data_IF_089832894309
#
_entry.id   IF_089832894309
#
_cell.length_a   1.000
_cell.length_b   1.000
_cell.length_c   1.000
_cell.angle_alpha   90.00
_cell.angle_beta   90.00
_cell.angle_gamma   90.00
#
_symmetry.space_group_name_H-M   'P 1'
#
loop_
_entity.id
_entity.type
_entity.pdbx_description
1 polymer ?
#
# COMPACT_ATOMS: atom_id res chain seq x y z
N UNK A 1 -7.73 68.80 -49.47
CA UNK A 1 -8.36 67.42 -49.86
C UNK A 1 -9.71 67.77 -49.06
N UNK A 2 -10.62 67.55 -49.73
CA UNK A 2 -11.77 67.76 -48.66
C UNK A 2 -12.02 66.07 -48.56
N UNK A 3 -12.29 65.68 -47.38
CA UNK A 3 -12.69 64.54 -46.80
C UNK A 3 -14.63 64.52 -46.61
N UNK A 4 -14.72 63.67 -47.74
CA UNK A 4 -16.55 63.34 -47.58
C UNK A 4 -16.48 62.97 -46.21
N UNK A 5 -17.61 63.10 -45.67
CA UNK A 5 -18.71 62.87 -44.40
C UNK A 5 -18.77 61.25 -45.07
N UNK A 6 -18.79 60.34 -45.78
CA UNK A 6 -18.83 58.97 -46.10
C UNK A 6 -17.22 58.29 -46.18
N UNK A 7 -16.55 59.10 -46.31
CA UNK A 7 -14.89 58.72 -45.75
C UNK A 7 -14.30 58.75 -44.19
N UNK A 8 -15.30 59.71 -43.34
CA UNK A 8 -15.19 59.90 -42.52
C UNK A 8 -16.28 58.78 -41.26
N UNK A 9 -17.18 58.10 -42.19
CA UNK A 9 -17.86 57.36 -41.79
C UNK A 9 -17.58 55.63 -41.82
N UNK A 10 -16.87 56.00 -43.38
CA UNK A 10 -16.08 54.43 -43.50
C UNK A 10 -15.27 54.60 -42.14
N UNK A 11 -14.13 55.43 -42.12
CA UNK A 11 -12.98 55.68 -41.29
C UNK A 11 -13.96 55.36 -39.62
N UNK A 12 -14.56 55.62 -39.26
CA UNK A 12 -15.46 55.59 -37.67
C UNK A 12 -16.08 54.01 -38.00
N UNK A 13 -16.77 53.31 -38.86
CA UNK A 13 -17.33 52.00 -38.89
C UNK A 13 -15.81 51.10 -38.93
N UNK A 14 -14.87 51.48 -39.57
CA UNK A 14 -13.68 50.28 -39.18
C UNK A 14 -12.73 50.40 -38.31
N UNK A 15 -12.87 51.56 -37.41
CA UNK A 15 -12.81 51.43 -35.95
C UNK A 15 -13.49 50.83 -35.18
N UNK A 16 -14.69 51.14 -35.09
CA UNK A 16 -15.64 50.34 -33.84
C UNK A 16 -15.58 48.85 -34.58
N UNK A 17 -15.14 47.79 -35.80
CA UNK A 17 -14.62 46.63 -35.90
C UNK A 17 -13.28 45.92 -35.53
N UNK A 18 -12.62 46.95 -35.07
CA UNK A 18 -11.34 46.30 -34.40
C UNK A 18 -11.87 46.47 -32.90
N UNK A 19 -12.75 46.86 -32.17
CA UNK A 19 -12.75 47.34 -30.55
C UNK A 19 -13.44 46.33 -30.50
N UNK A 20 -13.95 45.04 -30.89
CA UNK A 20 -14.75 44.12 -30.14
C UNK A 20 -14.40 43.06 -29.86
N UNK A 21 -12.84 42.58 -30.32
CA UNK A 21 -12.25 41.31 -29.96
C UNK A 21 -11.44 41.48 -28.93
N UNK A 22 -12.37 41.39 -27.55
CA UNK A 22 -11.29 42.03 -26.28
C UNK A 22 -10.80 40.45 -25.69
N UNK A 23 -9.41 40.38 -25.50
CA UNK A 23 -8.96 39.29 -25.48
C UNK A 23 -9.70 37.57 -24.04
N UNK A 24 -10.87 38.48 -23.58
CA UNK A 24 -11.94 37.36 -22.99
C UNK A 24 -12.81 36.49 -23.55
N UNK A 25 -12.84 36.88 -25.53
CA UNK A 25 -13.43 36.02 -26.09
C UNK A 25 -12.57 34.78 -26.70
N UNK A 26 -11.25 34.69 -26.28
CA UNK A 26 -10.47 33.86 -26.74
C UNK A 26 -10.24 32.63 -25.58
N UNK A 27 -10.59 33.14 -24.50
CA UNK A 27 -9.82 32.48 -22.95
C UNK A 27 -11.62 31.91 -22.81
N UNK A 28 -11.97 31.22 -23.83
CA UNK A 28 -12.83 29.83 -23.20
C UNK A 28 -12.01 28.80 -22.53
N UNK A 29 -12.38 28.51 -21.33
CA UNK A 29 -11.66 27.25 -20.96
C UNK A 29 -12.91 26.92 -20.87
N UNK A 30 -12.50 25.39 -21.75
CA UNK A 30 -13.58 23.80 -22.05
C UNK A 30 -15.04 24.00 -20.83
N UNK A 31 -15.90 24.36 -21.10
CA UNK A 31 -16.95 24.35 -19.62
C UNK A 31 -17.33 22.77 -19.21
N UNK A 32 -17.30 21.99 -20.39
CA UNK A 32 -17.53 20.65 -20.41
C UNK A 32 -16.37 19.69 -20.10
N UNK A 33 -15.07 20.34 -19.30
CA UNK A 33 -13.90 19.42 -18.81
C UNK A 33 -13.67 19.52 -17.94
N UNK A 34 -13.39 18.94 -17.18
CA UNK A 34 -12.80 18.83 -15.40
C UNK A 34 -11.63 19.08 -15.88
N UNK A 35 -10.91 20.36 -15.33
CA UNK A 35 -9.88 20.98 -15.44
C UNK A 35 -9.22 21.03 -13.80
N UNK A 36 -8.17 21.35 -13.62
CA UNK A 36 -7.19 21.80 -12.38
C UNK A 36 -7.97 22.61 -11.42
N UNK A 37 -8.45 23.79 -12.46
CA UNK A 37 -9.42 24.87 -12.07
C UNK A 37 -10.47 24.86 -11.54
N UNK A 38 -11.36 23.76 -11.94
CA UNK A 38 -13.18 23.54 -11.89
C UNK A 38 -12.83 22.24 -11.08
N UNK A 39 -12.10 21.60 -10.67
CA UNK A 39 -12.57 20.33 -9.54
C UNK A 39 -12.68 20.31 -8.24
N UNK A 40 -11.33 21.10 -7.64
CA UNK A 40 -11.68 21.42 -6.45
C UNK A 40 -12.29 22.44 -5.16
N UNK A 41 -13.59 21.99 -5.63
CA UNK A 41 -14.95 22.95 -5.09
C UNK A 41 -15.98 22.55 -4.71
N UNK A 42 -16.05 21.11 -4.24
CA UNK A 42 -16.53 20.08 -2.98
C UNK A 42 -16.04 19.38 -2.32
N UNK A 43 -16.51 18.96 -1.88
CA UNK A 43 -15.95 17.72 -0.01
C UNK A 43 -15.94 16.63 -0.80
N UNK A 44 -16.89 16.41 -2.36
CA UNK A 44 -16.58 14.66 -2.54
C UNK A 44 -15.39 15.23 -3.76
N UNK A 45 -15.24 16.12 -4.41
CA UNK A 45 -13.58 16.33 -5.03
C UNK A 45 -12.38 15.89 -4.35
N UNK A 46 -12.77 16.63 -2.98
CA UNK A 46 -11.59 16.58 -2.36
C UNK A 46 -11.13 14.47 -1.76
N UNK A 47 -12.24 13.97 -1.20
CA UNK A 47 -12.16 12.77 -1.50
C UNK A 47 -11.84 11.67 -2.28
N UNK A 48 -12.57 11.68 -3.99
CA UNK A 48 -12.03 11.49 -5.04
C UNK A 48 -10.52 12.44 -5.10
N UNK A 49 -9.86 12.84 -5.09
CA UNK A 49 -9.03 13.47 -5.38
C UNK A 49 -7.50 12.67 -4.65
N UNK A 50 -8.02 12.82 -2.89
CA UNK A 50 -7.36 11.66 -2.37
C UNK A 50 -7.21 9.75 -2.59
N UNK A 51 -8.51 9.48 -2.89
CA UNK A 51 -8.96 8.25 -3.35
C UNK A 51 -7.77 7.83 -4.86
N UNK A 52 -7.61 8.94 -5.90
CA UNK A 52 -7.11 8.66 -6.69
C UNK A 52 -5.39 8.82 -6.43
N UNK A 53 -4.86 9.14 -5.27
CA UNK A 53 -3.33 8.82 -4.19
C UNK A 53 -3.61 7.65 -4.21
N UNK A 54 -4.75 7.12 -3.21
CA UNK A 54 -4.92 5.48 -2.71
C UNK A 54 -4.86 4.78 -4.02
N UNK A 55 -5.39 5.10 -5.32
CA UNK A 55 -5.82 3.97 -6.19
C UNK A 55 -4.30 3.81 -6.87
N UNK A 56 -3.05 4.46 -6.70
CA UNK A 56 -1.69 4.12 -7.03
C UNK A 56 -1.06 2.65 -6.14
N UNK A 57 -1.51 2.46 -4.93
CA UNK A 57 -0.86 1.80 -4.25
C UNK A 57 -1.69 -0.15 -4.72
N UNK A 58 -2.23 0.01 -5.14
CA UNK A 58 -3.20 -1.20 -6.21
C UNK A 58 -2.04 -1.58 -7.33
N UNK A 59 -1.42 -0.81 -7.87
CA UNK A 59 -0.50 -0.56 -8.98
C UNK A 59 0.41 -1.38 -8.95
N UNK A 60 1.81 -1.74 -10.38
CA UNK A 60 2.45 -2.52 -10.31
C UNK A 60 3.39 -1.70 -9.99
N UNK A 61 3.48 -0.43 -10.03
CA UNK A 61 4.57 0.44 -9.06
C UNK A 61 4.77 0.35 -7.48
N UNK A 62 3.33 -0.47 -7.23
CA UNK A 62 3.47 -0.39 -5.59
C UNK A 62 3.11 -2.03 -5.57
N UNK A 63 1.63 -2.44 -5.16
CA UNK A 63 1.47 -3.48 -3.92
C UNK A 63 1.79 -4.80 -4.99
N UNK A 64 1.08 -4.31 -6.46
CA UNK A 64 0.80 -5.41 -7.55
C UNK A 64 1.97 -6.01 -8.01
N UNK A 65 3.23 -5.47 -8.19
CA UNK A 65 4.13 -5.89 -8.54
C UNK A 65 5.56 -5.78 -7.76
N UNK A 66 5.92 -4.09 -7.48
CA UNK A 66 7.25 -3.65 -7.31
C UNK A 66 7.10 -4.05 -5.67
N UNK A 67 6.34 -3.76 -4.68
CA UNK A 67 6.69 -3.87 -3.60
C UNK A 67 7.02 -5.54 -3.20
N UNK A 68 6.50 -6.36 -3.75
CA UNK A 68 6.56 -8.00 -3.60
C UNK A 68 8.25 -8.30 -3.78
N UNK A 69 7.72 -7.47 -4.81
CA UNK A 69 9.40 -7.98 -5.76
C UNK A 69 10.62 -7.28 -4.88
N UNK A 70 10.75 -6.37 -4.40
CA UNK A 70 11.77 -6.01 -3.31
C UNK A 70 12.01 -6.87 -2.42
N UNK A 71 11.03 -7.60 -1.33
CA UNK A 71 11.27 -8.80 -0.50
C UNK A 71 11.88 -10.12 -1.15
N UNK A 72 12.04 -10.16 -2.30
CA UNK A 72 13.39 -10.90 -3.09
C UNK A 72 14.94 -10.83 -2.34
N UNK A 73 15.26 -10.07 -2.14
CA UNK A 73 16.35 -9.78 -1.55
C UNK A 73 16.77 -10.01 -0.26
N UNK A 74 15.59 -10.50 0.35
CA UNK A 74 15.35 -11.04 1.99
C UNK A 74 15.84 -12.95 1.39
N UNK A 75 16.85 -13.49 1.96
CA UNK A 75 17.39 -14.74 1.83
C UNK A 75 15.83 -15.97 2.05
N UNK A 76 15.14 -15.44 1.83
CA UNK A 76 13.61 -16.36 2.43
C UNK A 76 12.74 -16.68 0.54
N UNK A 77 13.30 -16.48 -0.17
CA UNK A 77 12.57 -16.78 -1.60
C UNK A 77 13.45 -17.16 -2.64
N UNK A 78 13.08 -17.69 -3.37
CA UNK A 78 14.37 -18.30 -4.66
C UNK A 78 13.05 -17.85 -6.00
N UNK A 79 13.17 -17.22 -6.86
CA UNK A 79 12.61 -16.54 -7.85
C UNK A 79 13.30 -17.26 -9.12
N UNK A 80 12.00 -17.03 -10.35
CA UNK A 80 12.05 -17.17 -11.80
C UNK A 80 10.78 -18.05 -11.91
N UNK A 81 10.71 -17.97 -13.56
CA UNK A 81 9.34 -19.28 -14.22
C UNK A 81 10.48 -20.59 -14.86
N UNK A 82 9.39 -20.93 -15.52
CA UNK A 82 9.45 -22.41 -16.35
C UNK A 82 10.97 -22.59 -17.01
N UNK A 83 11.55 -21.33 -17.50
CA UNK A 83 12.77 -21.45 -18.50
C UNK A 83 13.67 -20.64 -17.71
N UNK A 84 14.71 -20.40 -18.71
CA UNK A 84 15.81 -19.53 -18.03
C UNK A 84 15.94 -17.85 -18.56
N UNK A 85 14.44 -17.53 -19.03
CA UNK A 85 14.29 -15.99 -19.49
C UNK A 85 13.04 -15.63 -18.67
N UNK A 86 12.07 -16.58 -18.17
CA UNK A 86 10.72 -16.02 -17.59
C UNK A 86 11.44 -15.71 -16.09
N UNK A 87 11.29 -13.99 -15.84
CA UNK A 87 11.28 -13.57 -14.86
C UNK A 87 12.31 -13.25 -14.22
N UNK A 88 13.56 -12.35 -15.60
CA UNK A 88 14.10 -12.36 -15.35
C UNK A 88 14.99 -11.90 -14.57
N UNK A 89 14.26 -10.35 -14.73
CA UNK A 89 14.21 -9.09 -13.35
C UNK A 89 14.05 -9.40 -12.04
N UNK A 90 13.11 -10.85 -11.60
CA UNK A 90 13.42 -11.08 -10.21
C UNK A 90 14.59 -11.56 -10.11
N UNK A 91 15.12 -12.59 -10.73
CA UNK A 91 16.63 -12.89 -10.85
C UNK A 91 17.59 -12.31 -10.75
N UNK A 92 17.63 -10.92 -11.30
CA UNK A 92 17.94 -10.37 -11.45
C UNK A 92 18.42 -9.49 -9.84
N UNK A 93 17.23 -9.21 -9.24
CA UNK A 93 17.09 -8.63 -8.24
C UNK A 93 17.72 -10.16 -6.82
N UNK A 94 17.36 -11.26 -6.78
CA UNK A 94 17.73 -12.47 -6.03
C UNK A 94 19.12 -12.44 -6.26
N UNK A 95 19.71 -11.90 -7.66
CA UNK A 95 21.34 -12.09 -7.55
C UNK A 95 21.67 -10.84 -7.14
N UNK A 96 21.75 -9.62 -7.03
CA UNK A 96 22.28 -7.98 -6.95
C UNK A 96 22.80 -7.92 -7.92
N UNK A 97 22.30 -8.30 -9.10
CA UNK A 97 23.06 -7.74 -10.28
C UNK A 97 21.68 -6.62 -10.80
N UNK A 98 21.21 -6.03 -11.15
CA UNK A 98 19.83 -5.20 -11.05
C UNK A 98 20.64 -4.38 -12.07
N UNK A 99 20.20 -4.36 -13.49
CA UNK A 99 20.55 -3.49 -14.52
C UNK A 99 19.61 -2.09 -14.11
N UNK A 100 20.06 -1.19 -15.35
CA UNK A 100 19.37 0.35 -15.28
C UNK A 100 18.20 -0.22 -15.58
N UNK A 101 17.75 -1.16 -16.62
CA UNK A 101 16.93 -1.20 -17.70
C UNK A 101 15.95 -2.31 -16.65
N UNK A 102 16.16 -2.82 -15.55
CA UNK A 102 15.01 -3.51 -14.95
C UNK A 102 13.60 -2.91 -14.65
N UNK A 103 12.66 -3.14 -15.02
CA UNK A 103 11.45 -2.55 -14.98
C UNK A 103 10.87 -2.32 -13.58
N UNK A 104 11.21 -3.54 -12.95
CA UNK A 104 10.97 -3.96 -11.37
C UNK A 104 11.33 -2.33 -10.46
N UNK A 105 12.49 -1.82 -10.75
CA UNK A 105 13.07 -0.95 -10.01
C UNK A 105 12.57 0.36 -11.05
N UNK A 106 12.28 0.60 -12.31
CA UNK A 106 11.96 1.84 -12.85
C UNK A 106 10.25 1.99 -12.57
N UNK A 107 9.40 0.70 -12.17
CA UNK A 107 7.96 0.32 -11.67
C UNK A 107 7.96 1.28 -10.46
N UNK A 108 9.00 0.75 -9.44
CA UNK A 108 8.73 1.67 -8.06
C UNK A 108 9.22 2.81 -8.22
N UNK A 109 10.04 3.31 -8.80
CA UNK A 109 9.88 5.07 -8.87
C UNK A 109 9.07 5.29 -9.43
N UNK A 110 8.43 5.52 -10.76
CA UNK A 110 7.22 6.23 -11.33
C UNK A 110 6.11 5.89 -10.82
N UNK A 111 5.60 4.78 -10.10
CA UNK A 111 4.60 4.49 -9.12
C UNK A 111 4.85 5.33 -8.12
N UNK A 112 5.63 5.49 -7.21
CA UNK A 112 5.97 6.11 -5.82
C UNK A 112 5.88 7.33 -6.57
N UNK A 113 5.85 8.33 -7.75
CA UNK A 113 6.44 9.77 -7.44
C UNK A 113 4.76 9.96 -8.40
N UNK A 114 4.49 9.14 -8.62
CA UNK A 114 2.83 9.47 -9.12
C UNK A 114 2.03 9.74 -7.91
N UNK A 115 1.56 8.59 -7.41
CA UNK A 115 1.37 8.65 -5.71
C UNK A 115 1.19 10.08 -4.78
N UNK A 116 2.68 10.25 -4.92
CA UNK A 116 3.99 11.25 -4.25
C UNK A 116 3.25 12.92 -4.74
N UNK A 117 2.70 12.83 -6.24
CA UNK A 117 2.56 13.61 -6.98
C UNK A 117 0.93 14.48 -6.87
N UNK A 118 -0.01 12.90 -6.71
CA UNK A 118 -1.63 13.29 -6.38
C UNK A 118 -1.34 13.71 -5.09
N UNK A 119 -1.11 12.82 -4.34
CA UNK A 119 -0.63 13.51 -2.25
C UNK A 119 -0.19 14.96 -2.32
N UNK A 120 0.75 15.56 -2.77
CA UNK A 120 1.03 17.01 -2.77
C UNK A 120 0.02 17.81 -3.23
N UNK A 121 -0.66 17.41 -4.76
CA UNK A 121 -1.86 17.99 -5.27
C UNK A 121 -3.30 18.54 -4.02
N UNK A 122 -2.99 16.99 -3.51
CA UNK A 122 -4.26 17.14 -2.09
C UNK A 122 -3.94 18.26 -1.33
N UNK A 123 -2.71 18.08 -0.61
CA UNK A 123 -2.00 18.90 0.39
C UNK A 123 -2.54 20.67 -0.22
N UNK A 124 -2.24 20.88 -1.84
CA UNK A 124 -2.35 21.84 -1.60
C UNK A 124 -3.64 22.46 -2.19
N UNK A 125 -4.55 21.71 -2.58
CA UNK A 125 -5.68 22.47 -3.39
C UNK A 125 -6.93 22.18 -2.18
N UNK A 126 -6.57 21.08 -1.23
CA UNK A 126 -7.94 21.20 -0.84
C UNK A 126 -8.06 22.17 0.79
N UNK A 127 -7.18 22.53 1.34
CA UNK A 127 -7.39 23.51 2.16
C UNK A 127 -7.85 25.17 1.37
N UNK A 128 -8.20 25.35 0.26
CA UNK A 128 -9.07 26.27 -0.26
C UNK A 128 -10.35 25.80 -0.69
N UNK A 129 -10.74 24.67 -0.82
CA UNK A 129 -12.04 24.43 -0.78
C UNK A 129 -13.29 25.29 0.12
N UNK A 130 -14.15 26.02 -0.55
CA UNK A 130 -14.88 26.76 -0.02
C UNK A 130 -15.89 25.65 0.94
N UNK A 131 -16.65 25.74 2.17
CA UNK A 131 -17.20 25.38 2.47
C UNK A 131 -17.11 23.95 2.65
N UNK A 132 -15.78 23.50 2.82
CA UNK A 132 -16.03 21.53 3.12
C UNK A 132 -16.00 21.27 4.80
N UNK A 133 -16.61 20.47 4.97
CA UNK A 133 -16.42 20.09 6.50
C UNK A 133 -15.14 20.16 7.19
N UNK A 134 -14.59 20.57 8.01
CA UNK A 134 -13.37 20.70 9.08
C UNK A 134 -12.78 19.24 9.10
N UNK A 135 -13.70 18.41 9.67
CA UNK A 135 -13.34 17.00 9.92
C UNK A 135 -12.96 15.84 8.31
N UNK A 136 -13.51 16.56 7.39
CA UNK A 136 -13.43 15.97 6.07
C UNK A 136 -12.03 16.50 5.33
N UNK A 137 -11.91 17.75 5.34
CA UNK A 137 -10.33 18.46 5.64
C UNK A 137 -9.98 17.90 5.67
N UNK A 138 -9.45 18.09 7.43
CA UNK A 138 -8.36 17.50 7.80
C UNK A 138 -8.26 15.78 7.76
N UNK A 139 -9.54 15.13 7.65
CA UNK A 139 -9.04 13.95 7.02
C UNK A 139 -7.89 13.47 5.78
N UNK A 140 -8.89 14.18 4.70
CA UNK A 140 -7.81 14.50 3.25
C UNK A 140 -6.71 14.78 3.05
N UNK A 141 -6.30 15.67 4.21
CA UNK A 141 -4.93 16.12 4.12
C UNK A 141 -4.03 15.37 5.00
N UNK A 142 -4.80 14.61 5.92
CA UNK A 142 -3.87 13.73 6.92
C UNK A 142 -3.64 11.94 5.98
N UNK A 143 -4.92 12.01 5.24
CA UNK A 143 -4.76 10.75 4.13
C UNK A 143 -3.44 11.31 3.20
N UNK A 144 -3.51 12.28 2.60
CA UNK A 144 -2.21 12.56 1.44
C UNK A 144 -0.92 12.59 2.46
N UNK A 145 -0.56 13.14 3.54
CA UNK A 145 0.35 13.44 4.05
C UNK A 145 0.61 12.11 4.24
N UNK A 146 -0.05 10.84 5.06
CA UNK A 146 0.58 9.46 5.25
C UNK A 146 0.55 8.76 3.75
N UNK A 147 0.09 9.08 2.55
CA UNK A 147 0.62 8.36 1.32
C UNK A 147 1.65 9.06 0.95
N UNK A 148 2.50 10.45 1.06
CA UNK A 148 3.20 10.75 0.50
C UNK A 148 4.73 10.45 1.72
N UNK A 149 4.40 10.40 2.91
CA UNK A 149 5.30 10.03 3.70
C UNK A 149 5.52 8.39 3.09
N UNK A 150 4.30 7.05 2.68
CA UNK A 150 4.54 5.99 2.96
C UNK A 150 5.43 5.93 1.47
N UNK A 151 5.43 6.69 0.58
CA UNK A 151 6.04 6.91 -0.69
C UNK A 151 7.55 7.38 -0.65
N UNK A 152 7.95 7.71 0.18
CA UNK A 152 9.08 8.69 -0.02
C UNK A 152 9.41 7.73 1.50
N UNK A 153 9.07 6.82 2.12
CA UNK A 153 9.81 5.79 2.87
C UNK A 153 9.74 4.69 2.03
N UNK A 154 9.09 4.06 0.76
CA UNK A 154 9.25 2.96 0.15
C UNK A 154 10.60 3.73 -0.75
N UNK A 155 10.59 4.65 -1.25
CA UNK A 155 11.54 5.19 -2.17
C UNK A 155 13.25 5.51 -1.60
N UNK A 156 13.19 5.65 -0.05
CA UNK A 156 14.17 6.50 0.59
C UNK A 156 15.47 4.64 0.92
N UNK A 157 14.49 3.86 1.28
CA UNK A 157 14.54 2.37 1.73
C UNK A 157 15.30 1.80 0.51
N UNK A 158 14.59 1.90 -1.11
CA UNK A 158 14.97 1.23 -2.01
C UNK A 158 16.08 1.97 -3.16
N UNK A 159 16.42 3.13 -2.88
CA UNK A 159 17.42 4.10 -3.40
C UNK A 159 18.43 5.05 -2.37
N UNK A 160 18.35 5.19 -1.72
CA UNK A 160 18.69 5.92 -0.77
C UNK A 160 18.51 7.48 -0.78
N UNK A 161 19.29 8.24 -1.26
CA UNK A 161 18.65 10.05 -1.67
C UNK A 161 17.65 9.79 -3.13
N UNK A 162 16.66 10.58 -2.90
CA UNK A 162 15.75 10.75 -3.91
C UNK A 162 15.57 11.98 -4.27
N UNK A 163 14.84 12.66 -5.23
CA UNK A 163 14.37 14.02 -5.16
C UNK A 163 13.28 14.48 -4.26
N UNK A 164 12.76 15.55 -3.53
CA UNK A 164 12.81 15.97 -2.21
C UNK A 164 11.62 16.97 -2.77
N UNK A 165 10.45 16.84 -2.77
CA UNK A 165 9.46 17.87 -3.08
C UNK A 165 7.99 17.40 -2.40
N UNK A 166 7.62 19.03 -1.91
CA UNK A 166 6.81 18.52 -1.31
C UNK A 166 5.51 19.43 -1.76
N UNK A 167 5.49 19.89 -2.96
CA UNK A 167 4.21 20.85 -3.60
C UNK A 167 4.37 20.51 -5.42
N UNK A 168 3.07 20.33 -5.94
CA UNK A 168 2.98 20.10 -7.23
C UNK A 168 3.81 21.30 -7.98
N UNK A 169 4.76 20.57 -8.87
CA UNK A 169 5.62 21.16 -9.69
C UNK A 169 5.07 22.39 -10.50
N UNK A 170 5.30 23.39 -11.01
CA UNK A 170 4.61 24.36 -11.90
C UNK A 170 4.86 24.84 -12.83
N UNK A 171 5.79 23.45 -13.44
CA UNK A 171 6.13 23.74 -15.18
C UNK A 171 6.88 22.18 -14.69
N UNK A 172 6.60 21.57 -16.81
CA UNK A 172 7.28 20.80 -17.04
C UNK A 172 9.07 20.34 -16.77
N UNK A 173 9.88 21.79 -16.45
CA UNK A 173 10.79 22.17 -16.07
C UNK A 173 11.45 22.03 -14.50
N UNK A 174 10.09 22.55 -13.84
CA UNK A 174 10.59 22.05 -12.38
C UNK A 174 10.45 20.51 -12.16
N UNK A 175 10.33 19.72 -12.94
CA UNK A 175 10.26 18.13 -12.32
C UNK A 175 11.78 18.06 -12.24
N UNK A 176 12.85 18.54 -12.49
CA UNK A 176 14.24 18.26 -12.94
C UNK A 176 15.11 18.47 -11.25
N UNK A 177 14.46 18.46 -10.48
CA UNK A 177 14.85 18.22 -8.70
C UNK A 177 16.30 17.41 -8.72
N UNK A 178 16.94 17.58 -8.08
CA UNK A 178 18.56 17.27 -7.70
C UNK A 178 18.07 16.37 -6.65
N UNK A 179 18.52 14.90 -6.52
CA UNK A 179 18.53 14.32 -5.37
C UNK A 179 19.04 14.81 -4.14
N UNK A 180 18.10 14.71 -3.13
CA UNK A 180 17.80 15.32 -1.32
C UNK A 180 18.74 13.99 -1.25
N UNK A 181 19.68 14.46 0.24
CA UNK A 181 20.01 13.36 1.04
C UNK A 181 18.89 12.64 2.13
N UNK A 182 18.84 10.85 2.02
CA UNK A 182 18.09 10.18 2.93
C UNK A 182 18.14 11.28 3.73
N UNK A 183 18.45 11.39 4.82
CA UNK A 183 18.29 11.85 5.84
C UNK A 183 17.11 13.21 5.93
N UNK A 184 17.04 13.78 5.03
CA UNK A 184 16.16 15.24 4.58
C UNK A 184 14.86 14.46 3.79
N UNK A 185 14.91 13.44 3.51
CA UNK A 185 13.72 12.54 3.42
C UNK A 185 12.83 11.75 4.43
N UNK A 186 13.94 11.82 5.14
CA UNK A 186 13.31 10.73 6.70
C UNK A 186 12.85 12.32 7.18
N UNK A 187 13.22 13.22 7.73
CA UNK A 187 12.91 14.33 8.39
C UNK A 187 11.25 14.91 7.59
N UNK A 188 10.97 14.98 6.58
CA UNK A 188 10.02 15.22 5.61
C UNK A 188 9.10 13.51 5.82
N UNK A 189 9.42 12.49 6.14
CA UNK A 189 8.66 11.45 6.46
C UNK A 189 7.64 11.54 7.62
N UNK A 190 9.14 11.83 8.99
CA UNK A 190 8.58 12.02 10.02
C UNK A 190 7.29 13.35 10.61
N UNK A 191 7.79 14.55 9.73
CA UNK A 191 6.74 15.25 9.90
C UNK A 191 5.83 15.12 9.08
N UNK A 192 5.51 14.42 8.28
CA UNK A 192 3.95 14.51 7.02
C UNK A 192 3.42 13.05 8.15
N UNK A 193 4.01 11.96 8.92
CA UNK A 193 3.19 10.87 9.67
C UNK A 193 2.81 11.87 11.13
N UNK A 194 3.79 12.53 11.22
CA UNK A 194 3.30 13.71 12.98
C UNK A 194 1.83 14.15 12.42
N UNK A 195 1.86 14.97 10.97
CA UNK A 195 0.92 15.72 10.71
C UNK A 195 -0.28 15.04 10.84
N UNK A 196 -0.03 13.62 9.74
CA UNK A 196 -1.26 12.98 9.45
C UNK A 196 -1.74 12.12 10.91
N UNK A 197 -1.15 12.00 12.27
CA UNK A 197 -1.48 11.84 12.89
C UNK A 197 -2.57 12.52 13.79
N UNK A 198 -1.88 13.84 13.64
CA UNK A 198 -3.06 14.79 14.45
C UNK A 198 -4.44 15.24 13.49
N UNK A 199 -4.32 14.45 12.21
CA UNK A 199 -5.80 15.10 10.91
C UNK A 199 -6.51 13.38 10.87
N UNK A 200 -5.72 12.61 11.29
CA UNK A 200 -6.15 11.18 10.90
C UNK A 200 -7.73 10.55 12.17
N UNK A 201 -8.81 10.57 11.50
CA UNK A 201 -9.67 9.52 12.70
C UNK A 201 -9.19 8.41 13.37
N UNK A 202 -9.48 7.89 14.48
CA UNK A 202 -9.05 6.63 15.28
C UNK A 202 -9.66 5.04 14.34
N UNK A 203 -10.65 5.62 13.39
CA UNK A 203 -11.22 4.47 13.10
C UNK A 203 -11.95 4.51 11.88
N UNK A 204 -12.57 4.12 10.75
CA UNK A 204 -13.74 4.32 10.03
C UNK A 204 -14.74 3.48 10.02
N UNK A 205 -15.79 3.49 9.14
CA UNK A 205 -16.98 2.95 9.19
C UNK A 205 -17.75 3.07 7.65
N UNK A 206 -18.65 1.82 7.43
CA UNK A 206 -18.82 1.98 5.50
C UNK A 206 -17.95 2.57 4.94
N UNK A 207 -18.23 2.83 3.68
CA UNK A 207 -17.41 3.12 2.61
C UNK A 207 -16.02 3.84 2.99
N UNK A 208 -15.47 4.28 3.93
CA UNK A 208 -14.34 4.63 4.57
C UNK A 208 -13.72 3.94 4.64
N UNK A 209 -13.97 2.48 4.89
CA UNK A 209 -13.04 1.39 5.62
C UNK A 209 -11.79 0.92 4.73
N UNK A 210 -10.81 0.89 4.95
CA UNK A 210 -9.55 0.27 3.96
C UNK A 210 -8.76 2.11 4.31
N UNK A 211 -9.22 3.13 4.38
CA UNK A 211 -8.43 4.38 4.34
C UNK A 211 -7.16 4.61 5.51
N UNK A 212 -6.42 5.54 5.64
CA UNK A 212 -5.56 5.32 6.44
C UNK A 212 -6.36 5.94 7.71
N UNK A 213 -5.82 5.53 9.30
CA UNK A 213 -6.05 5.67 10.71
C UNK A 213 -4.95 6.40 10.97
N UNK A 214 -5.38 7.46 11.92
CA UNK A 214 -4.59 7.82 13.26
C UNK A 214 -3.62 6.53 14.00
N UNK A 215 -3.51 5.24 13.51
CA UNK A 215 -2.85 4.09 14.16
C UNK A 215 -2.12 3.60 12.94
N UNK A 216 -2.74 3.55 12.07
CA UNK A 216 -1.80 3.46 10.32
C UNK A 216 -0.51 4.50 10.45
N UNK A 217 -0.53 5.47 10.43
CA UNK A 217 0.24 6.43 10.45
C UNK A 217 1.36 6.31 11.90
N UNK A 218 0.81 6.20 13.14
CA UNK A 218 1.99 5.83 14.64
C UNK A 218 2.68 4.96 14.45
N UNK A 219 1.76 3.72 13.49
CA UNK A 219 2.23 2.41 13.00
C UNK A 219 4.00 2.19 11.91
N UNK A 220 3.42 3.11 11.41
CA UNK A 220 4.39 3.34 10.12
C UNK A 220 5.47 4.45 10.38
N UNK A 221 4.80 4.99 11.38
CA UNK A 221 5.93 6.08 12.07
C UNK A 221 6.78 5.42 13.18
N UNK A 222 6.49 4.51 13.65
CA UNK A 222 7.48 3.82 14.71
C UNK A 222 8.04 2.63 13.84
N UNK A 223 7.69 2.36 12.69
CA UNK A 223 8.57 1.28 11.55
C UNK A 223 9.80 2.51 10.96
N UNK A 224 9.20 3.97 10.19
CA UNK A 224 9.93 4.37 10.05
C UNK A 224 11.32 4.95 11.26
N UNK A 225 11.07 4.92 12.95
CA UNK A 225 11.96 5.00 13.63
C UNK A 225 13.18 4.43 13.83
N UNK A 226 12.21 2.99 13.59
CA UNK A 226 13.48 1.56 14.04
C UNK A 226 13.78 1.40 13.03
N UNK A 227 13.50 1.73 11.60
CA UNK A 227 14.54 1.74 9.91
C UNK A 227 16.03 2.75 10.74
N UNK A 228 15.67 3.91 11.22
CA UNK A 228 16.65 4.40 11.64
C UNK A 228 17.62 4.63 12.84
N UNK A 229 16.99 3.26 13.13
CA UNK A 229 18.08 3.51 14.94
C UNK A 229 17.78 3.87 15.69
N UNK A 230 16.19 5.21 15.68
CA UNK A 230 16.01 5.87 16.86
C UNK A 230 14.82 4.76 17.73
N UNK A 231 15.28 3.85 18.27
CA UNK A 231 14.52 2.42 18.67
C UNK A 231 13.88 3.15 19.91
N UNK A 232 14.18 4.44 21.16
CA UNK A 232 13.53 4.87 21.71
C UNK A 232 12.22 5.22 21.44
N UNK A 233 12.03 6.31 20.31
CA UNK A 233 11.18 7.16 19.86
C UNK A 233 9.97 5.53 19.17
N UNK A 234 10.91 5.10 18.25
CA UNK A 234 10.30 3.54 17.94
C UNK A 234 9.56 2.77 18.87
N UNK A 235 9.88 2.18 20.18
CA UNK A 235 9.35 1.81 20.90
C UNK A 235 8.19 2.95 21.60
N UNK A 236 8.07 3.79 21.79
CA UNK A 236 7.43 5.09 22.24
C UNK A 236 5.68 4.77 21.50
N UNK A 237 6.08 5.15 19.73
CA UNK A 237 5.05 5.11 18.92
C UNK A 237 4.29 3.60 18.72
N UNK A 238 5.24 2.26 18.96
CA UNK A 238 4.54 1.08 19.06
C UNK A 238 3.74 1.17 20.23
N UNK A 239 4.03 1.29 21.41
CA UNK A 239 3.53 1.30 22.79
C UNK A 239 2.36 2.12 22.49
N UNK A 240 1.96 3.09 21.79
CA UNK A 240 0.64 4.12 21.58
C UNK A 240 -0.12 3.53 20.68
N UNK A 241 0.34 2.65 19.90
CA UNK A 241 -1.11 1.76 18.86
C UNK A 241 -1.51 0.28 19.93
N UNK A 242 -0.71 -0.03 20.46
CA UNK A 242 -0.30 -1.55 21.65
C UNK A 242 -1.46 -1.42 22.76
N UNK A 243 -1.52 0.55 23.01
CA UNK A 243 -2.49 0.46 24.23
C UNK A 243 -3.45 1.19 23.76
N UNK A 244 -3.70 2.10 22.87
CA UNK A 244 -4.59 2.93 22.83
C UNK A 244 -5.74 2.79 21.18
N UNK A 245 -5.02 2.13 19.95
CA UNK A 245 -5.89 2.06 18.89
C UNK A 245 -7.15 1.01 19.31
N UNK A 246 -7.13 -0.23 19.67
CA UNK A 246 -7.97 -0.94 20.34
C UNK A 246 -7.66 -2.55 19.38
N UNK A 247 -6.59 -2.67 18.73
CA UNK A 247 -6.14 -3.80 17.56
C UNK A 247 -6.08 -4.69 18.58
N UNK A 248 -6.32 -6.03 17.97
CA UNK A 248 -6.16 -7.10 18.61
C UNK A 248 -5.40 -8.68 17.98
N UNK A 249 -4.76 -9.46 18.79
CA UNK A 249 -4.69 -10.27 17.99
C UNK A 249 -5.54 -11.76 17.31
N UNK A 250 -5.78 -12.38 16.45
CA UNK A 250 -6.56 -13.51 16.00
C UNK A 250 -5.56 -14.43 16.80
N UNK A 251 -6.24 -15.40 17.18
CA UNK A 251 -5.89 -16.54 18.35
C UNK A 251 -5.53 -17.55 17.73
N UNK A 252 -5.57 -17.64 15.98
CA UNK A 252 -4.74 -18.68 14.89
C UNK A 252 -4.25 -17.59 13.96
N UNK A 253 -2.54 -17.83 13.22
CA UNK A 253 -2.32 -17.13 12.50
C UNK A 253 -2.86 -17.41 11.23
N UNK A 254 -3.76 -18.49 10.93
CA UNK A 254 -4.34 -18.38 9.64
C UNK A 254 -5.24 -17.53 9.36
N UNK A 255 -5.63 -17.29 10.35
CA UNK A 255 -6.93 -16.07 10.51
C UNK A 255 -7.11 -14.89 9.50
N UNK A 256 -5.46 -14.52 9.56
CA UNK A 256 -5.39 -13.51 8.64
C UNK A 256 -5.46 -13.17 7.75
N UNK A 257 -5.50 -14.43 6.62
CA UNK A 257 -5.24 -14.97 5.66
C UNK A 257 -6.47 -15.40 5.42
N UNK A 258 -7.89 -15.62 5.82
CA UNK A 258 -8.98 -16.28 5.71
C UNK A 258 -9.88 -14.86 4.56
N UNK A 259 -10.06 -15.12 3.70
CA UNK A 259 -11.20 -13.93 2.88
C UNK A 259 -11.84 -13.27 3.86
N UNK A 260 -12.99 -14.31 4.24
CA UNK A 260 -14.18 -14.02 5.57
C UNK A 260 -13.91 -13.07 6.18
N UNK A 261 -12.37 -13.37 6.84
CA UNK A 261 -11.67 -12.13 7.98
C UNK A 261 -10.89 -10.93 7.76
N UNK A 262 -11.00 -10.92 6.14
CA UNK A 262 -9.92 -9.76 5.52
C UNK A 262 -10.90 -8.85 5.11
N UNK A 263 -12.17 -8.33 5.86
CA UNK A 263 -13.31 -7.63 5.10
C UNK A 263 -12.32 -6.29 5.52
N UNK A 264 -12.14 -5.38 5.16
CA UNK A 264 -11.34 -4.28 5.27
C UNK A 264 -10.55 -3.71 6.75
N UNK A 265 -9.88 -4.36 6.71
CA UNK A 265 -8.79 -3.71 8.16
C UNK A 265 -9.44 -4.51 9.13
N UNK A 266 -8.77 -5.73 8.83
CA UNK A 266 -9.10 -7.15 10.12
C UNK A 266 -8.73 -6.61 11.48
N UNK A 267 -8.57 -7.02 12.72
CA UNK A 267 -8.45 -6.35 14.04
C UNK A 267 -7.04 -6.65 14.14
N UNK A 268 -6.09 -7.09 13.91
CA UNK A 268 -4.76 -6.90 13.43
C UNK A 268 -4.27 -5.95 12.54
N UNK A 269 -5.17 -5.45 11.38
CA UNK A 269 -4.50 -4.61 10.80
C UNK A 269 -4.43 -2.97 11.10
N UNK A 270 -3.48 -2.51 10.76
CA UNK A 270 -3.05 -1.07 10.78
C UNK A 270 -3.92 -0.32 9.82
N UNK A 271 -3.29 -0.82 8.16
CA UNK A 271 -3.63 -0.54 7.05
C UNK A 271 -3.14 -1.84 6.12
N UNK A 272 -4.33 -2.16 5.08
CA UNK A 272 -4.47 -3.18 4.45
C UNK A 272 -4.71 -2.67 2.84
N UNK A 273 -4.39 -2.76 2.05
CA UNK A 273 -4.77 -2.54 0.14
C UNK A 273 -5.68 -3.68 0.10
N UNK A 274 -6.88 -2.83 -0.44
CA UNK A 274 -7.89 -3.19 -1.13
C UNK A 274 -7.98 -3.64 -2.28
N UNK A 275 -8.07 -4.74 -2.68
CA UNK A 275 -8.52 -5.83 -3.80
C UNK A 275 -9.89 -6.24 -3.95
N UNK A 276 -10.07 -5.55 -5.10
CA UNK A 276 -11.48 -6.33 -5.93
C UNK A 276 -11.54 -8.07 -6.41
N UNK A 277 -12.15 -8.94 -6.01
CA UNK A 277 -12.13 -10.32 -6.51
C UNK A 277 -12.66 -10.21 -7.49
N UNK A 278 -12.47 -11.32 -8.55
CA UNK A 278 -12.47 -11.54 -9.70
C UNK A 278 -12.02 -10.38 -11.20
N UNK A 279 -11.38 -9.58 -10.23
CA UNK A 279 -10.74 -8.48 -10.86
C UNK A 279 -9.10 -8.35 -11.40
N UNK A 280 -8.47 -9.69 -11.40
CA UNK A 280 -7.48 -10.18 -11.93
C UNK A 280 -6.98 -10.57 -12.77
N UNK A 281 -6.81 -9.35 -13.78
CA UNK A 281 -6.65 -9.48 -15.13
C UNK A 281 -5.10 -9.37 -15.23
N UNK A 282 -4.83 -10.00 -16.81
CA UNK A 282 -2.98 -9.45 -16.89
C UNK A 282 -2.84 -8.08 -16.78
N UNK A 283 -3.63 -6.73 -16.63
CA UNK A 283 -3.32 -5.89 -16.33
C UNK A 283 -3.35 -5.58 -14.59
N UNK A 284 -2.04 -5.25 -14.47
CA UNK A 284 -1.55 -4.75 -12.97
C UNK A 284 -1.87 -3.68 -12.63
N UNK A 285 -2.45 -2.48 -13.31
CA UNK A 285 -3.20 -0.97 -12.93
C UNK A 285 -4.65 -1.15 -12.35
N UNK A 286 -5.21 -2.48 -12.44
CA UNK A 286 -6.62 -2.22 -12.16
C UNK A 286 -6.88 -2.79 -10.57
N UNK A 287 -8.16 -2.70 -10.09
CA UNK A 287 -8.44 -2.83 -8.67
C UNK A 287 -8.45 -4.59 -8.19
N UNK A 288 -7.75 -5.02 -9.23
CA UNK A 288 -7.06 -6.64 -8.87
C UNK A 288 -6.06 -6.75 -9.14
N UNK A 289 -5.54 -8.12 -8.20
CA UNK A 289 -4.31 -8.04 -8.06
C UNK A 289 -4.10 -9.40 -8.72
N UNK A 290 -3.17 -8.99 -9.34
CA UNK A 290 -2.58 -10.26 -10.98
C UNK A 290 -1.60 -10.80 -10.06
N UNK A 291 -1.13 -10.81 -8.62
CA UNK A 291 0.15 -11.54 -8.15
C UNK A 291 -0.38 -12.64 -7.38
N UNK A 292 0.21 -14.04 -8.01
CA UNK A 292 0.02 -15.19 -7.28
C UNK A 292 -0.15 -15.38 -5.98
N UNK A 293 -1.16 -16.06 -5.99
CA UNK A 293 -1.47 -16.82 -4.48
C UNK A 293 -0.49 -17.70 -3.95
N UNK A 294 -0.20 -18.41 -5.35
CA UNK A 294 0.57 -20.03 -5.16
C UNK A 294 2.32 -19.62 -5.38
N UNK A 295 2.80 -19.68 -4.22
CA UNK A 295 3.77 -19.71 -3.94
C UNK A 295 4.42 -21.55 -4.20
N UNK A 296 4.92 -21.89 -5.59
CA UNK A 296 4.85 -23.21 -6.30
C UNK A 296 6.25 -24.13 -5.47
N UNK A 297 6.71 -24.48 -4.91
CA UNK A 297 8.44 -25.25 -5.29
C UNK A 297 8.51 -24.73 -6.54
N UNK A 298 9.94 -24.05 -6.58
CA UNK A 298 10.71 -23.77 -7.86
C UNK A 298 10.92 -25.18 -8.75
N UNK A 299 10.48 -24.90 -10.15
CA UNK A 299 11.36 -26.58 -10.49
C UNK A 299 12.44 -26.58 -10.43
N UNK A 300 12.54 -28.33 -10.18
CA UNK A 300 14.06 -28.44 -9.40
C UNK A 300 15.25 -27.90 -10.45
N UNK A 301 16.12 -27.04 -10.29
CA UNK A 301 17.36 -26.73 -10.64
C UNK A 301 18.10 -28.07 -10.73
N UNK A 302 18.25 -28.27 -12.21
CA UNK A 302 19.85 -29.32 -12.24
C UNK A 302 20.80 -28.54 -11.70
N UNK A 303 21.09 -29.01 -10.56
CA UNK A 303 22.26 -29.03 -9.61
C UNK A 303 23.04 -29.37 -10.19
N UNK A 304 24.57 -28.48 -10.86
CA UNK A 304 25.75 -29.54 -11.23
C UNK A 304 26.07 -30.40 -10.08
N UNK A 305 26.25 -31.70 -10.57
CA UNK A 305 26.50 -32.92 -10.13
C UNK A 305 27.93 -33.03 -9.42
N UNK A 306 28.14 -32.00 -8.03
CA UNK A 306 29.11 -32.22 -7.20
C UNK A 306 28.64 -31.73 -5.38
N UNK A 307 28.42 -32.30 -4.88
CA UNK A 307 28.73 -32.56 -3.21
C UNK A 307 27.76 -33.43 -2.52
N UNK A 308 27.97 -34.44 -2.38
CA UNK A 308 27.13 -35.08 -0.84
C UNK A 308 25.88 -34.74 -0.60
N UNK A 309 25.16 -35.64 -0.53
CA UNK A 309 23.46 -35.59 -0.47
C UNK A 309 23.64 -35.70 1.08
N UNK A 310 22.90 -34.53 1.48
CA UNK A 310 22.44 -34.64 3.17
C UNK A 310 20.80 -34.79 3.25
N UNK A 311 20.53 -35.51 2.86
CA UNK A 311 19.06 -35.79 2.80
C UNK A 311 18.00 -35.51 4.36
N UNK A 312 17.59 -34.07 3.95
CA UNK A 312 16.77 -33.48 5.09
C UNK A 312 15.39 -34.35 5.16
N UNK A 313 15.70 -35.18 5.81
CA UNK A 313 14.24 -36.07 6.15
C UNK A 313 13.39 -34.84 7.51
N UNK A 314 12.18 -34.91 6.29
CA UNK A 314 11.30 -33.67 7.55
C UNK A 314 10.75 -34.79 8.55
N UNK A 315 11.08 -34.04 10.14
CA UNK A 315 10.77 -34.77 11.41
C UNK A 315 9.15 -34.55 11.44
N UNK A 316 9.05 -36.01 11.35
CA UNK A 316 7.21 -36.13 11.68
C UNK A 316 6.96 -35.73 13.10
N UNK A 317 7.95 -35.58 13.96
CA UNK A 317 7.57 -35.26 15.37
C UNK A 317 8.22 -34.42 16.20
N UNK A 318 7.98 -32.85 16.83
CA UNK A 318 8.87 -32.65 17.44
C UNK A 318 8.90 -33.40 18.81
N UNK A 319 10.25 -33.97 19.41
CA UNK A 319 10.18 -34.11 20.98
C UNK A 319 9.96 -32.81 21.53
N UNK A 320 9.11 -32.84 22.42
CA UNK A 320 8.52 -31.95 23.58
C UNK A 320 9.75 -32.47 24.68
N UNK A 321 11.11 -32.04 24.91
CA UNK A 321 11.84 -31.96 25.90
C UNK A 321 11.30 -31.53 26.97
N UNK A 322 10.64 -31.62 28.14
CA UNK A 322 10.34 -31.20 29.13
C UNK A 322 11.84 -30.93 29.57
N UNK A 323 12.03 -29.68 29.81
CA UNK A 323 13.16 -29.23 30.85
C UNK A 323 12.53 -29.26 31.93
N UNK A 324 13.39 -30.17 32.65
CA UNK A 324 13.04 -29.83 34.53
C UNK A 324 13.21 -28.99 34.54
N UNK A 325 12.61 -28.22 35.72
CA UNK A 325 12.87 -27.50 37.08
C UNK A 325 13.37 -28.32 38.29
N UNK A 326 14.26 -27.64 38.72
CA UNK A 326 14.94 -28.42 39.53
C UNK A 326 13.78 -28.56 40.90
N UNK A 327 13.29 -29.19 41.31
CA UNK A 327 12.31 -29.14 42.67
C UNK A 327 12.87 -28.00 43.75
N UNK A 328 12.19 -27.42 44.24
CA UNK A 328 12.32 -27.12 45.56
C UNK A 328 12.06 -27.96 46.67
N UNK A 329 12.82 -27.88 47.93
CA UNK A 329 12.71 -28.74 49.03
C UNK A 329 11.28 -28.85 49.53
N UNK A 330 10.54 -30.27 49.62
CA UNK A 330 9.50 -30.37 50.58
C UNK A 330 9.42 -29.66 52.18
N UNK A 331 8.70 -29.23 52.98
CA UNK A 331 8.28 -28.93 54.26
C UNK A 331 7.99 -30.44 54.79
N UNK A 332 7.94 -31.12 56.21
CA UNK A 332 7.65 -32.29 56.18
C UNK A 332 6.82 -32.49 57.27
N UNK A 333 5.79 -33.81 56.70
CA UNK A 333 4.66 -33.89 57.29
C UNK A 333 3.67 -34.87 56.28
N UNK A 334 3.25 -36.23 56.55
CA UNK A 334 1.83 -36.54 56.92
C UNK A 334 1.65 -38.48 55.90
N UNK A 335 1.10 -39.52 55.91
CA UNK A 335 1.28 -40.38 54.82
C UNK A 335 0.23 -40.16 53.59
N UNK A 336 0.86 -41.29 52.63
CA UNK A 336 0.13 -41.95 52.01
C UNK A 336 -1.18 -42.48 51.35
N UNK A 337 -2.05 -42.13 50.53
CA UNK A 337 -3.00 -42.93 50.36
C UNK A 337 -3.29 -43.14 48.78
N UNK A 338 -3.59 -44.32 48.29
CA UNK A 338 -3.16 -44.70 47.15
C UNK A 338 -4.26 -44.39 45.93
N UNK A 339 -3.82 -44.16 44.41
CA UNK A 339 -4.13 -44.06 43.39
C UNK A 339 -5.08 -45.05 43.19
N UNK A 340 -6.04 -44.64 42.20
CA UNK A 340 -6.79 -45.47 41.23
C UNK A 340 -6.68 -45.02 39.72
N UNK A 341 -6.37 -46.69 39.12
CA UNK A 341 -5.95 -47.13 37.91
C UNK A 341 -6.84 -46.52 36.60
N UNK A 342 -6.37 -45.89 35.80
CA UNK A 342 -6.67 -45.48 34.36
C UNK A 342 -7.58 -46.70 33.30
N UNK A 343 -8.72 -46.03 33.64
CA UNK A 343 -9.59 -46.76 32.00
C UNK A 343 -9.39 -46.20 30.74
N UNK A 344 -9.21 -47.16 29.87
CA UNK A 344 -9.06 -47.46 28.36
C UNK A 344 -10.04 -46.46 27.70
N UNK A 345 -10.19 -45.72 26.71
CA UNK A 345 -11.28 -44.63 26.02
C UNK A 345 -11.43 -46.11 24.65
N UNK A 346 -13.03 -46.05 24.13
CA UNK A 346 -13.38 -46.92 23.34
C UNK A 346 -12.93 -46.73 21.73
N UNK A 347 -13.31 -47.69 20.42
CA UNK A 347 -13.09 -46.87 19.74
C UNK A 347 -13.87 -46.39 18.69
N UNK A 348 -13.57 -45.85 17.20
CA UNK A 348 -13.94 -44.92 16.33
C UNK A 348 -15.19 -45.85 15.57
N UNK A 349 -16.47 -45.56 14.99
CA UNK A 349 -16.97 -46.34 14.38
C UNK A 349 -16.58 -45.74 12.60
N UNK A 350 -16.57 -46.68 11.53
CA UNK A 350 -16.11 -46.20 10.62
C UNK A 350 -16.76 -45.71 9.79
N UNK A 351 -16.44 -44.78 8.60
CA UNK A 351 -16.58 -43.43 7.69
C UNK A 351 -17.50 -44.19 6.23
N UNK A 352 -18.45 -43.55 6.46
CA UNK A 352 -19.83 -43.89 5.16
C UNK A 352 -19.48 -43.24 3.71
N UNK A 353 -19.46 -43.66 3.15
CA UNK A 353 -19.13 -43.00 1.77
C UNK A 353 -20.35 -42.62 1.40
N UNK A 354 -20.47 -41.29 0.61
CA UNK A 354 -21.94 -40.80 -0.05
C UNK A 354 -21.45 -40.59 -1.37
N UNK A 355 -22.18 -41.03 -2.12
CA UNK A 355 -22.14 -41.14 -3.87
C UNK A 355 -23.39 -40.15 -3.79
N UNK A 356 -22.68 -39.44 -4.63
CA UNK A 356 -24.22 -38.06 -5.41
C UNK A 356 -24.11 -38.26 -6.87
N UNK A 357 -25.03 -38.66 -7.51
CA UNK A 357 -25.67 -38.90 -8.71
C UNK A 357 -25.44 -37.30 -9.51
N UNK A 358 -25.00 -37.71 -10.42
CA UNK A 358 -25.50 -36.34 -11.90
C UNK A 358 -27.36 -36.25 -11.88
N UNK A 359 -27.56 -35.02 -12.24
CA UNK A 359 -28.72 -34.87 -13.06
C UNK A 359 -27.97 -33.48 -13.66
N UNK A 360 -28.21 -33.64 -14.71
CA UNK A 360 -28.85 -32.18 -15.83
C UNK A 360 -29.79 -31.83 -15.99
N UNK A 361 -29.96 -30.62 -16.03
CA UNK A 361 -30.77 -29.40 -15.54
C UNK A 361 -31.01 -27.88 -16.87
N UNK A 362 -30.91 -28.03 -17.76
CA UNK A 362 -31.00 -26.92 -18.99
C UNK A 362 -32.35 -26.40 -17.93
N UNK A 363 -32.23 -25.20 -17.99
CA UNK A 363 -33.23 -24.00 -18.74
C UNK A 363 -32.43 -22.55 -18.74
N UNK A 364 -32.65 -21.71 -19.69
CA UNK A 364 -33.08 -20.56 -20.13
C UNK A 364 -33.75 -19.17 -19.65
N UNK A 365 -33.28 -18.21 -19.20
CA UNK A 365 -33.62 -16.60 -19.76
C UNK A 365 -32.45 -15.91 -19.70
#
# INVERSE_FOLDING_TARGET
MTISKFTCGAFLLTLGLLGGCTAKFLDEAPADQITDVNFYQSQQDAIQAVTAAYSELTKEGQYNAAQWAFDIWADISSTGGDDGNDGIEFKQLEAFSIPTTNFIATRLWGGSFIALQRANIVIQKVPDIANIDPAIKNRCIGEAQFLRAKMYFDLVRAYGDVPLFTAPPTSPAAVNIPRSPAADVYKQIEQDLTDAIGNLPPSYSGEDLGRATKWAATGLLAKVYITEGKKTEAAQRAREVINNSGKTMWASYADNFKIENNNNNAKESLFEIQYVSGRNQYDRNQVGSAMNEFLGPGAPTRRPAAATASTFRTPTSWPVTRRAIPARRPPSGRPATPTPTAAKPPPRPPARRLATTARSGSWAK
#
